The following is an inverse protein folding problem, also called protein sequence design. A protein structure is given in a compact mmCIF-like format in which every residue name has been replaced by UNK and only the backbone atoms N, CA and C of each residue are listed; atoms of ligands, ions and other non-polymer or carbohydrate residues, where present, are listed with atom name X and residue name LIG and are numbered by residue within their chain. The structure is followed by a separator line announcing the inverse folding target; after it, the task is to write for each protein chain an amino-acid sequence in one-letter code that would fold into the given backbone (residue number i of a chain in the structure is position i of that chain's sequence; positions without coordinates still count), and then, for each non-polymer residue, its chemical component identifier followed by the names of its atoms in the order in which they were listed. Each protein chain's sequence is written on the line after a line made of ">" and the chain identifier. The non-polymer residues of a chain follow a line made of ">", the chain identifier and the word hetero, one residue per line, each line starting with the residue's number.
data_IF_236342115457
#
_entry.id   IF_236342115457
#
_cell.length_a   1.000
_cell.length_b   1.000
_cell.length_c   1.000
_cell.angle_alpha   90.00
_cell.angle_beta   90.00
_cell.angle_gamma   90.00
#
_symmetry.space_group_name_H-M   'P 1'
#
loop_
_entity.id
_entity.type
_entity.pdbx_description
1 polymer ?
#
# COMPACT_ATOMS: atom_id res chain seq x y z
N UNK A 1 -22.61 -76.20 -12.59
CA UNK A 1 -22.28 -76.12 -11.32
C UNK A 1 -21.77 -74.76 -11.09
N UNK A 2 -21.38 -73.81 -10.28
CA UNK A 2 -22.11 -72.44 -10.34
C UNK A 2 -20.61 -72.11 -10.27
N UNK A 3 -20.39 -70.80 -10.48
CA UNK A 3 -19.61 -69.61 -10.30
C UNK A 3 -18.83 -68.84 -11.36
N UNK A 4 -19.76 -67.57 -12.16
CA UNK A 4 -19.80 -66.02 -11.61
C UNK A 4 -18.04 -65.76 -11.38
N UNK A 5 -17.68 -64.67 -12.28
CA UNK A 5 -16.64 -63.52 -12.20
C UNK A 5 -16.80 -62.17 -13.31
N UNK A 6 -17.00 -61.11 -12.46
CA UNK A 6 -17.51 -60.34 -12.80
C UNK A 6 -16.45 -59.43 -13.65
N UNK A 7 -17.44 -58.07 -14.72
CA UNK A 7 -16.53 -57.39 -14.83
C UNK A 7 -15.60 -56.49 -14.17
N UNK A 8 -14.82 -55.97 -15.04
CA UNK A 8 -13.84 -54.36 -14.11
C UNK A 8 -13.90 -53.79 -15.99
N UNK A 9 -14.41 -52.42 -15.53
CA UNK A 9 -14.28 -51.39 -16.61
C UNK A 9 -13.47 -50.64 -15.98
N UNK A 10 -12.26 -50.51 -16.47
CA UNK A 10 -11.52 -49.15 -16.24
C UNK A 10 -12.29 -48.13 -17.08
N UNK A 11 -12.77 -46.87 -16.24
CA UNK A 11 -12.92 -45.68 -16.36
C UNK A 11 -11.75 -44.70 -16.66
N UNK A 12 -11.36 -44.41 -17.56
CA UNK A 12 -10.53 -43.16 -17.92
C UNK A 12 -10.53 -42.26 -17.34
N UNK A 13 -10.21 -41.38 -16.13
CA UNK A 13 -10.37 -40.41 -15.99
C UNK A 13 -9.59 -38.84 -16.79
N UNK A 14 -10.03 -38.84 -17.87
CA UNK A 14 -9.04 -37.22 -18.21
C UNK A 14 -9.53 -35.87 -17.98
N UNK A 15 -7.51 -36.15 -17.08
CA UNK A 15 -7.91 -34.65 -16.20
C UNK A 15 -7.18 -34.03 -17.19
N UNK A 16 -8.49 -32.93 -17.58
CA UNK A 16 -7.86 -31.60 -18.56
C UNK A 16 -7.07 -30.39 -17.00
N UNK A 17 -5.86 -30.39 -17.48
CA UNK A 17 -5.24 -29.68 -17.36
C UNK A 17 -5.46 -28.25 -18.09
N UNK A 18 -6.36 -27.33 -17.45
CA UNK A 18 -6.03 -26.32 -18.20
C UNK A 18 -4.89 -25.64 -17.70
N UNK A 19 -4.09 -25.26 -18.91
CA UNK A 19 -2.77 -24.74 -18.58
C UNK A 19 -3.85 -22.81 -19.00
N UNK A 20 -3.51 -22.62 -17.79
CA UNK A 20 -3.40 -20.66 -17.72
C UNK A 20 -2.53 -20.16 -18.38
N UNK A 21 -2.53 -19.29 -19.27
CA UNK A 21 -1.86 -18.08 -19.73
C UNK A 21 -0.85 -17.42 -18.64
N UNK A 22 -0.35 -17.19 -18.45
CA UNK A 22 0.77 -16.46 -17.05
C UNK A 22 0.67 -15.41 -18.19
N UNK A 23 0.22 -14.45 -17.87
CA UNK A 23 0.09 -12.66 -18.48
C UNK A 23 1.12 -12.63 -17.85
N UNK A 24 2.21 -12.31 -18.15
CA UNK A 24 2.95 -11.44 -17.27
C UNK A 24 2.54 -10.03 -16.80
N UNK A 25 2.12 -10.26 -15.52
CA UNK A 25 2.25 -9.06 -15.03
C UNK A 25 2.12 -7.44 -15.44
N UNK A 26 2.57 -6.78 -16.34
CA UNK A 26 2.94 -5.44 -16.37
C UNK A 26 2.92 -5.04 -14.84
N UNK A 27 4.24 -3.45 -14.78
CA UNK A 27 3.52 -3.05 -13.87
C UNK A 27 2.49 -1.77 -13.66
N UNK A 28 1.44 -1.48 -12.88
CA UNK A 28 0.39 -0.68 -13.29
C UNK A 28 1.01 0.53 -13.03
N UNK A 29 0.81 1.36 -13.63
CA UNK A 29 1.24 2.75 -13.98
C UNK A 29 0.26 4.30 -13.45
N UNK A 30 0.70 4.85 -12.63
CA UNK A 30 0.33 6.20 -12.73
C UNK A 30 1.18 7.72 -12.99
N UNK A 31 -0.02 8.49 -13.71
CA UNK A 31 0.78 9.82 -14.63
C UNK A 31 0.21 10.77 -12.98
N UNK A 32 1.24 11.11 -12.64
CA UNK A 32 1.01 12.10 -11.66
C UNK A 32 1.79 13.95 -12.04
N UNK A 33 0.65 14.79 -11.30
CA UNK A 33 1.21 16.24 -11.16
C UNK A 33 1.50 16.41 -10.09
N UNK A 34 2.56 17.06 -9.64
CA UNK A 34 2.26 17.94 -8.46
C UNK A 34 1.97 19.07 -8.25
N UNK A 35 0.87 19.59 -7.55
CA UNK A 35 -0.30 20.76 -7.65
C UNK A 35 0.82 21.30 -6.70
N UNK A 36 1.09 20.85 -5.06
CA UNK A 36 2.30 21.33 -4.35
C UNK A 36 1.81 20.68 -3.56
N UNK A 37 1.82 21.28 -1.99
CA UNK A 37 1.59 20.80 -0.85
C UNK A 37 0.47 21.29 0.01
N UNK A 38 -0.04 20.07 0.95
CA UNK A 38 -0.87 20.63 1.85
C UNK A 38 -0.03 20.81 3.18
N UNK A 39 0.83 20.27 3.44
CA UNK A 39 1.53 20.50 5.06
C UNK A 39 2.93 20.28 4.84
N UNK A 40 3.50 21.21 5.60
CA UNK A 40 4.62 20.64 5.93
C UNK A 40 5.47 22.26 6.07
N UNK A 41 6.84 22.31 5.56
CA UNK A 41 7.55 23.20 5.68
C UNK A 41 9.18 23.08 5.17
N UNK A 42 9.97 23.89 5.41
CA UNK A 42 11.30 23.41 5.20
C UNK A 42 12.49 23.28 5.79
N UNK A 43 13.05 22.24 5.74
CA UNK A 43 14.82 21.73 6.82
C UNK A 43 15.60 21.56 5.79
N UNK A 44 16.74 21.86 6.18
CA UNK A 44 17.84 21.93 5.39
C UNK A 44 18.27 20.25 6.17
N UNK A 45 19.05 20.07 4.60
CA UNK A 45 19.45 18.39 4.97
C UNK A 45 21.28 18.08 4.65
N UNK A 46 21.89 17.82 5.48
CA UNK A 46 23.34 17.33 5.31
C UNK A 46 23.56 16.25 4.94
N UNK A 47 24.00 15.99 3.74
CA UNK A 47 24.35 14.55 3.58
C UNK A 47 26.38 14.00 3.74
N UNK A 48 26.26 13.18 4.36
CA UNK A 48 27.88 12.88 4.30
C UNK A 48 28.32 12.12 3.07
N UNK A 49 29.22 12.87 2.81
CA UNK A 49 29.83 12.17 1.76
C UNK A 49 30.66 11.95 2.16
N UNK A 50 30.88 10.03 1.67
CA UNK A 50 31.83 8.89 2.30
C UNK A 50 33.60 8.92 2.87
N UNK A 51 34.03 10.68 2.77
CA UNK A 51 34.88 10.95 2.85
C UNK A 51 35.37 12.01 4.17
N UNK A 52 34.01 11.43 4.66
CA UNK A 52 33.64 12.61 6.55
C UNK A 52 33.92 14.13 6.24
N UNK A 53 33.33 14.49 5.10
CA UNK A 53 33.15 16.08 4.28
C UNK A 53 31.40 16.19 4.47
N UNK A 54 30.83 16.74 5.13
CA UNK A 54 29.37 17.60 4.92
C UNK A 54 29.12 17.97 3.94
N UNK A 55 28.58 17.55 3.04
CA UNK A 55 27.79 18.31 1.94
C UNK A 55 27.49 20.27 2.50
N UNK A 56 27.64 21.07 2.05
CA UNK A 56 26.63 22.29 2.28
C UNK A 56 25.50 22.03 2.60
N UNK A 57 24.63 22.12 3.14
CA UNK A 57 23.38 22.24 3.53
C UNK A 57 22.71 22.40 2.32
N UNK A 58 21.46 21.72 2.49
CA UNK A 58 20.81 22.02 1.22
C UNK A 58 19.09 22.02 1.91
N UNK A 59 18.39 23.10 1.47
CA UNK A 59 17.17 23.72 2.05
C UNK A 59 16.10 22.26 1.11
N UNK A 60 15.57 21.56 1.77
CA UNK A 60 14.44 20.68 0.66
C UNK A 60 12.63 21.13 1.54
N UNK A 61 11.50 20.96 0.53
CA UNK A 61 10.62 20.47 1.20
C UNK A 61 10.12 19.60 1.85
N UNK A 62 10.27 19.65 3.21
CA UNK A 62 9.62 18.53 4.18
C UNK A 62 8.19 18.40 4.48
N UNK A 63 7.62 18.04 3.58
CA UNK A 63 6.14 18.28 3.00
C UNK A 63 5.38 16.93 2.80
N UNK A 64 3.95 16.97 2.81
CA UNK A 64 3.30 15.99 2.45
C UNK A 64 2.66 17.02 0.95
N UNK A 65 2.79 16.09 0.00
CA UNK A 65 2.84 16.54 -1.44
C UNK A 65 1.53 16.57 -1.65
N UNK A 66 0.80 17.28 -2.80
CA UNK A 66 -0.36 16.78 -3.08
C UNK A 66 -0.43 17.19 -4.45
N UNK A 67 -0.87 16.07 -5.14
CA UNK A 67 -0.53 15.09 -6.43
C UNK A 67 -2.14 14.57 -7.16
N UNK A 68 -2.08 15.48 -8.65
CA UNK A 68 -3.21 15.19 -9.71
C UNK A 68 -2.75 13.99 -10.19
N UNK A 69 -3.82 12.80 -10.40
CA UNK A 69 -3.36 11.83 -11.14
C UNK A 69 -3.61 12.45 -12.61
N UNK A 70 -3.19 12.62 -13.31
CA UNK A 70 -3.46 12.58 -14.69
C UNK A 70 -3.79 11.73 -16.05
N UNK A 71 -3.73 10.51 -15.49
CA UNK A 71 -3.70 9.58 -15.93
C UNK A 71 -3.13 8.07 -15.50
N UNK A 72 -2.49 7.55 -16.12
CA UNK A 72 -1.83 5.69 -15.81
C UNK A 72 -3.30 4.82 -16.30
N UNK A 73 -2.76 3.61 -15.95
CA UNK A 73 -3.49 2.37 -15.95
C UNK A 73 -3.53 2.09 -14.78
N UNK A 74 -3.38 2.34 -13.80
CA UNK A 74 -3.58 2.72 -12.58
C UNK A 74 -5.49 2.64 -11.76
N UNK A 75 -5.67 1.67 -11.01
CA UNK A 75 -7.36 1.64 -10.94
C UNK A 75 -7.76 1.37 -9.45
N UNK A 76 -6.51 1.59 -8.82
CA UNK A 76 -6.67 1.36 -7.21
C UNK A 76 -6.90 3.45 -6.43
N UNK A 77 -7.75 3.15 -5.48
CA UNK A 77 -7.91 4.45 -4.81
C UNK A 77 -6.99 4.97 -4.18
N UNK A 78 -6.25 5.82 -4.17
CA UNK A 78 -5.26 6.54 -3.47
C UNK A 78 -5.77 7.41 -2.19
N UNK A 79 -5.00 6.99 -1.29
CA UNK A 79 -5.78 8.44 -0.45
C UNK A 79 -5.35 10.24 -0.52
N UNK A 80 -6.17 10.61 -0.57
CA UNK A 80 -6.17 12.07 -0.80
C UNK A 80 -6.87 13.06 0.05
N UNK A 81 -7.46 14.41 -0.14
CA UNK A 81 -8.19 15.37 -0.05
C UNK A 81 -9.23 15.00 -0.08
N UNK A 82 -9.88 14.05 -0.86
CA UNK A 82 -11.09 13.50 -0.86
C UNK A 82 -11.88 14.26 -2.64
N UNK A 83 -11.23 15.32 -3.12
CA UNK A 83 -11.33 15.46 -4.51
C UNK A 83 -10.81 14.29 -5.49
N UNK A 84 -11.86 14.19 -6.50
CA UNK A 84 -11.68 12.73 -7.59
C UNK A 84 -10.13 13.20 -7.99
N UNK A 85 -9.16 11.91 -8.03
CA UNK A 85 -8.06 12.18 -8.74
C UNK A 85 -6.69 12.99 -8.02
N UNK A 86 -7.08 13.26 -6.93
CA UNK A 86 -5.96 13.84 -5.84
C UNK A 86 -5.66 13.13 -4.88
N UNK A 87 -4.21 12.94 -4.58
CA UNK A 87 -3.60 12.39 -3.54
C UNK A 87 -2.97 12.68 -2.76
N UNK A 88 -2.38 12.53 -1.55
CA UNK A 88 -1.64 12.41 -0.88
C UNK A 88 -0.04 11.65 -1.26
N UNK A 89 1.12 12.66 -0.51
CA UNK A 89 2.45 11.44 -1.13
C UNK A 89 3.64 12.36 -0.27
N UNK A 90 4.48 11.35 0.07
CA UNK A 90 5.98 11.78 0.68
C UNK A 90 6.81 11.48 -0.19
N UNK A 91 7.77 11.88 -0.09
CA UNK A 91 9.27 11.96 -1.23
C UNK A 91 9.92 10.70 -0.27
N UNK A 92 10.09 9.55 -1.03
CA UNK A 92 10.67 8.50 -0.58
C UNK A 92 12.66 8.88 -0.40
N UNK A 93 13.28 9.50 -1.28
CA UNK A 93 14.25 9.45 -0.94
C UNK A 93 14.70 11.21 -1.14
N UNK A 94 15.67 11.81 -0.44
CA UNK A 94 15.71 13.13 -0.51
C UNK A 94 17.11 13.59 -1.00
N UNK A 95 17.70 12.87 -1.80
CA UNK A 95 18.27 13.72 -3.46
C UNK A 95 18.16 13.30 -4.36
N UNK A 96 16.93 12.79 -5.01
CA UNK A 96 15.28 13.06 -6.26
C UNK A 96 14.93 14.45 -5.85
N UNK A 97 14.34 15.15 -6.81
CA UNK A 97 13.45 16.15 -6.63
C UNK A 97 12.13 15.85 -8.20
N UNK A 98 10.86 16.27 -7.22
CA UNK A 98 9.85 17.04 -8.08
C UNK A 98 9.67 18.60 -7.75
N UNK A 99 9.24 19.01 -9.43
CA UNK A 99 9.28 19.98 -8.76
C UNK A 99 7.72 20.36 -9.18
N UNK A 100 6.82 21.68 -8.41
CA UNK A 100 5.23 21.82 -9.24
C UNK A 100 5.03 22.01 -10.30
N UNK A 101 3.77 21.80 -10.97
CA UNK A 101 3.51 21.69 -12.49
C UNK A 101 4.21 20.46 -13.16
N UNK A 102 5.32 19.56 -12.74
CA UNK A 102 6.01 18.58 -13.00
C UNK A 102 4.67 17.59 -12.98
N UNK A 103 4.75 17.00 -14.22
CA UNK A 103 4.07 15.60 -14.47
C UNK A 103 5.13 14.43 -14.89
N UNK A 104 5.09 12.95 -14.05
CA UNK A 104 5.65 12.36 -14.04
C UNK A 104 4.78 10.95 -14.31
N UNK A 105 5.37 10.36 -15.22
CA UNK A 105 5.11 8.21 -15.51
C UNK A 105 5.72 7.83 -13.98
N UNK A 106 4.97 7.19 -13.07
CA UNK A 106 5.19 6.20 -12.26
C UNK A 106 4.65 4.68 -12.10
N UNK A 107 5.65 3.61 -12.13
CA UNK A 107 5.55 2.81 -12.08
C UNK A 107 4.87 2.48 -10.40
N UNK A 108 3.52 1.50 -10.29
CA UNK A 108 3.17 1.34 -8.83
C UNK A 108 3.65 0.24 -8.61
N UNK A 109 4.71 0.28 -7.77
CA UNK A 109 5.64 -0.78 -7.12
C UNK A 109 5.04 -1.11 -5.32
N UNK A 110 5.63 -2.36 -5.10
CA UNK A 110 5.83 -2.53 -3.66
C UNK A 110 6.75 -0.95 -2.74
N UNK A 111 6.54 -0.80 -1.93
CA UNK A 111 7.51 -0.05 -0.77
C UNK A 111 9.08 -0.26 -1.14
N UNK A 112 9.04 -2.00 -0.74
CA UNK A 112 10.56 -1.88 -0.25
C UNK A 112 11.46 -2.12 -2.15
N UNK A 113 10.60 -1.43 -3.01
CA UNK A 113 11.11 -1.17 -4.47
C UNK A 113 11.90 0.51 -4.66
N UNK A 114 10.95 1.42 -3.69
CA UNK A 114 11.32 2.67 -3.20
C UNK A 114 12.70 3.05 -3.43
N UNK A 115 13.24 3.96 -4.12
CA UNK A 115 14.39 4.35 -4.41
C UNK A 115 14.93 3.59 -4.78
N UNK A 116 14.78 2.61 -5.60
CA UNK A 116 15.68 2.26 -6.99
C UNK A 116 16.71 2.41 -8.19
N UNK A 117 16.03 3.57 -8.44
CA UNK A 117 17.37 4.49 -9.11
C UNK A 117 18.64 4.46 -8.47
N UNK A 118 18.05 5.47 -7.18
CA UNK A 118 18.88 6.08 -6.23
C UNK A 118 19.91 5.65 -5.38
N UNK A 119 19.45 4.48 -4.53
CA UNK A 119 20.48 3.25 -3.55
C UNK A 119 19.87 1.65 -4.08
N UNK A 120 19.44 1.40 -5.29
CA UNK A 120 18.70 -0.19 -5.46
C UNK A 120 18.16 -0.86 -4.93
N UNK A 121 16.59 0.47 -4.22
CA UNK A 121 15.61 -0.37 -3.42
C UNK A 121 15.86 -0.15 -1.66
N UNK A 122 15.20 0.46 -1.28
CA UNK A 122 15.22 0.53 0.24
C UNK A 122 15.19 -1.03 0.96
N UNK A 123 14.10 -2.01 0.13
CA UNK A 123 14.18 -3.34 0.78
C UNK A 123 13.21 -3.70 1.93
N UNK A 124 13.48 -4.72 2.10
CA UNK A 124 11.83 -5.21 3.07
C UNK A 124 11.95 -4.37 4.62
N UNK A 125 13.09 -4.47 5.10
CA UNK A 125 13.36 -4.04 6.19
C UNK A 125 12.88 -2.13 6.69
N UNK A 126 13.44 -2.04 5.60
CA UNK A 126 13.31 -0.26 5.79
C UNK A 126 11.60 0.09 5.23
N UNK A 127 11.16 -0.87 4.39
CA UNK A 127 9.71 -0.45 4.30
C UNK A 127 8.61 -1.50 5.63
N UNK A 128 9.10 -2.12 6.16
CA UNK A 128 8.75 -2.23 7.73
C UNK A 128 9.01 -1.54 8.92
N UNK A 129 10.01 -0.78 8.73
CA UNK A 129 10.10 0.51 9.65
C UNK A 129 9.24 1.59 9.43
N UNK A 130 9.12 1.60 7.84
CA UNK A 130 8.52 3.07 7.31
C UNK A 130 6.59 2.29 7.87
N UNK A 131 6.27 0.99 7.20
CA UNK A 131 4.78 1.15 7.87
C UNK A 131 5.01 0.99 9.16
N UNK A 132 5.52 0.67 10.35
CA UNK A 132 5.67 1.17 11.61
C UNK A 132 5.44 2.45 11.90
N UNK A 133 6.09 2.92 11.21
CA UNK A 133 6.46 5.08 12.01
C UNK A 133 4.93 5.23 10.86
N UNK A 134 4.41 4.81 9.96
CA UNK A 134 2.90 5.57 9.73
C UNK A 134 2.21 5.14 10.66
N UNK A 135 1.84 3.44 10.78
CA UNK A 135 1.22 2.90 11.33
C UNK A 135 0.74 3.05 13.59
N UNK A 136 1.86 3.98 13.47
CA UNK A 136 1.99 4.62 14.87
C UNK A 136 1.50 5.99 14.73
N UNK A 137 1.76 6.64 13.93
CA UNK A 137 1.56 8.47 13.91
C UNK A 137 0.87 8.75 12.75
N UNK A 138 0.50 8.18 11.84
CA UNK A 138 -0.61 8.54 10.52
C UNK A 138 -0.79 7.24 9.72
N UNK A 139 -1.85 6.62 10.32
CA UNK A 139 -1.74 4.99 9.77
C UNK A 139 -3.19 5.27 8.12
N UNK A 140 -3.77 6.43 8.26
CA UNK A 140 -4.39 7.10 7.38
C UNK A 140 -3.85 8.31 6.20
N UNK A 141 -3.27 8.38 5.09
CA UNK A 141 -2.48 9.78 4.60
C UNK A 141 -3.70 10.23 4.55
N UNK A 142 -5.12 9.93 4.18
CA UNK A 142 -5.97 11.42 3.97
C UNK A 142 -6.52 11.75 4.76
N UNK A 143 -5.58 11.44 6.62
CA UNK A 143 -6.46 12.13 7.64
C UNK A 143 -5.50 13.81 7.81
N UNK A 144 -6.32 14.27 8.45
CA UNK A 144 -5.54 15.66 8.61
C UNK A 144 -4.40 15.98 9.08
N UNK A 145 -3.49 17.03 8.65
CA UNK A 145 -2.08 16.74 9.57
C UNK A 145 -1.75 18.03 10.22
N UNK A 146 -0.64 18.40 11.01
CA UNK A 146 -0.48 19.79 11.13
C UNK A 146 1.15 19.76 10.17
N UNK A 147 1.65 21.03 10.19
CA UNK A 147 3.29 20.96 9.08
C UNK A 147 4.03 20.40 9.92
N UNK A 148 4.08 20.89 11.36
CA UNK A 148 5.07 19.91 12.24
C UNK A 148 5.31 18.55 12.20
N UNK A 149 4.41 17.81 11.95
CA UNK A 149 3.46 16.23 11.29
C UNK A 149 4.24 16.33 10.47
N UNK A 150 3.69 17.20 9.36
CA UNK A 150 3.74 16.28 7.87
C UNK A 150 5.77 16.29 7.69
N UNK A 151 6.34 17.45 8.23
CA UNK A 151 7.83 17.66 8.55
C UNK A 151 8.25 16.50 9.12
N UNK A 152 7.92 16.24 10.20
CA UNK A 152 8.59 15.29 10.91
C UNK A 152 8.49 13.83 10.35
N UNK A 153 7.39 13.62 9.89
CA UNK A 153 7.00 12.33 8.90
C UNK A 153 8.09 12.28 7.67
N UNK A 154 8.04 13.53 6.79
CA UNK A 154 8.56 13.27 6.21
C UNK A 154 9.93 13.28 6.40
N UNK A 155 10.77 13.73 7.06
CA UNK A 155 12.25 13.69 7.83
C UNK A 155 12.92 12.71 8.27
N UNK A 156 11.66 11.69 9.02
CA UNK A 156 11.74 10.05 9.30
C UNK A 156 11.88 9.21 8.05
N UNK A 157 11.07 9.39 7.22
CA UNK A 157 11.29 8.85 5.79
C UNK A 157 12.48 8.67 5.65
N UNK A 158 13.00 10.01 5.04
CA UNK A 158 13.90 9.64 4.34
C UNK A 158 15.72 9.47 5.49
N UNK A 159 15.07 10.01 7.19
CA UNK A 159 15.96 9.07 7.55
C UNK A 159 16.99 7.22 7.73
N UNK A 160 15.34 6.96 7.75
CA UNK A 160 14.81 5.28 7.83
C UNK A 160 15.42 5.06 5.87
N UNK A 161 15.37 5.54 4.92
CA UNK A 161 15.35 5.01 3.52
C UNK A 161 17.21 5.57 3.50
N UNK A 162 17.79 6.45 4.17
CA UNK A 162 19.11 6.60 3.75
C UNK A 162 20.23 6.12 5.09
N UNK A 163 19.46 5.71 6.23
CA UNK A 163 20.70 4.82 7.06
C UNK A 163 20.51 3.84 7.00
N UNK A 164 22.07 3.73 7.34
CA UNK A 164 22.53 2.11 7.39
C UNK A 164 21.86 0.78 8.43
N UNK A 165 21.92 -0.19 8.08
CA UNK A 165 21.52 -0.80 8.97
C UNK A 165 21.80 -1.43 10.07
N UNK A 166 23.63 -0.62 10.04
CA UNK A 166 24.36 -0.88 11.83
C UNK A 166 24.11 0.06 12.08
N UNK A 167 23.42 1.29 11.80
CA UNK A 167 23.22 2.74 12.42
C UNK A 167 21.77 2.69 13.32
N UNK A 168 21.57 3.52 14.34
CA UNK A 168 20.81 3.55 15.31
C UNK A 168 20.15 5.04 14.06
N UNK A 169 18.65 4.78 14.42
CA UNK A 169 18.06 5.76 13.21
C UNK A 169 18.40 7.58 14.22
N UNK A 170 18.06 8.35 13.51
CA UNK A 170 19.21 9.68 14.05
C UNK A 170 18.62 10.64 12.95
N UNK A 171 17.80 11.86 13.20
CA UNK A 171 17.70 12.89 12.95
C UNK A 171 19.38 14.17 12.85
N UNK A 172 19.93 13.60 14.00
CA UNK A 172 21.13 14.61 14.15
C UNK A 172 22.52 13.99 13.94
N UNK A 173 22.47 13.10 13.12
CA UNK A 173 23.84 12.13 13.04
C UNK A 173 23.41 11.33 12.28
N UNK A 174 24.53 10.74 11.51
CA UNK A 174 24.23 9.57 10.14
C UNK A 174 24.40 9.97 9.09
N UNK A 175 24.39 9.16 7.89
CA UNK A 175 24.51 9.14 7.14
C UNK A 175 23.76 10.64 6.03
N UNK A 176 22.56 10.82 6.72
CA UNK A 176 21.60 12.09 6.05
C UNK A 176 21.46 12.51 7.71
N UNK A 177 22.04 14.16 7.97
CA UNK A 177 21.50 14.86 9.04
C UNK A 177 20.89 16.28 8.77
N UNK A 178 20.05 16.44 10.08
CA UNK A 178 19.43 17.56 9.65
C UNK A 178 19.54 19.11 10.70
N UNK A 179 19.56 20.21 10.23
CA UNK A 179 19.45 21.09 10.78
C UNK A 179 18.40 22.20 10.98
N UNK A 180 18.00 22.66 12.02
CA UNK A 180 17.06 24.25 12.26
C UNK A 180 17.24 25.11 11.67
N UNK A 181 16.92 24.85 10.07
CA UNK A 181 17.28 25.98 9.14
C UNK A 181 16.01 27.23 9.52
N UNK A 182 15.99 28.48 9.14
CA UNK A 182 15.23 29.49 9.68
C UNK A 182 13.98 29.43 9.59
N UNK A 183 13.47 28.04 8.49
CA UNK A 183 12.54 27.74 7.56
C UNK A 183 11.28 26.79 8.31
N UNK A 184 12.53 25.96 9.60
CA UNK A 184 11.68 24.60 9.71
C UNK A 184 10.58 24.60 11.07
N UNK A 185 9.12 24.15 10.72
CA UNK A 185 8.55 24.61 11.36
C UNK A 185 8.42 24.38 12.73
N UNK A 186 8.73 24.63 13.46
CA UNK A 186 9.33 24.75 15.24
C UNK A 186 9.38 23.41 15.59
N UNK A 187 9.96 22.33 15.93
CA UNK A 187 9.99 21.57 16.97
C UNK A 187 9.37 20.06 15.89
N UNK A 188 9.95 20.26 14.39
CA UNK A 188 9.66 18.71 13.43
C UNK A 188 10.70 18.27 13.20
N UNK A 189 12.19 18.48 13.40
CA UNK A 189 13.14 18.02 14.07
C UNK A 189 13.17 16.79 15.44
N UNK A 190 12.23 17.24 16.37
CA UNK A 190 12.35 17.06 17.83
C UNK A 190 11.14 15.52 17.73
N UNK A 191 10.61 15.99 17.20
CA UNK A 191 8.95 15.28 16.82
C UNK A 191 10.02 14.11 15.76
N UNK A 192 10.21 14.37 15.41
CA UNK A 192 10.88 13.27 13.74
C UNK A 192 11.85 12.30 14.43
N UNK A 193 13.23 12.95 15.68
CA UNK A 193 13.53 11.92 16.70
C UNK A 193 12.40 11.06 17.49
N UNK A 194 11.42 11.61 17.95
CA UNK A 194 10.69 10.85 18.76
C UNK A 194 10.21 9.98 18.17
N UNK A 195 9.71 10.25 16.54
CA UNK A 195 9.00 8.92 16.08
C UNK A 195 9.99 7.85 15.56
N UNK A 196 11.56 8.02 14.90
CA UNK A 196 12.26 6.95 15.09
C UNK A 196 11.90 6.61 16.30
N UNK A 197 12.40 6.93 17.14
CA UNK A 197 12.93 6.09 18.66
C UNK A 197 11.93 5.09 19.35
N UNK A 198 10.67 5.65 18.38
CA UNK A 198 9.08 4.63 19.05
C UNK A 198 9.56 3.46 17.89
N UNK A 199 10.22 3.07 16.88
CA UNK A 199 9.95 2.33 15.56
C UNK A 199 11.19 1.26 16.49
N UNK A 200 10.23 -0.10 16.47
CA UNK A 200 10.95 -0.93 17.55
C UNK A 200 10.71 -2.72 16.60
N UNK A 201 10.10 -2.58 16.18
CA UNK A 201 9.61 -4.02 15.06
C UNK A 201 8.67 -4.54 15.89
N UNK A 202 7.58 -3.67 16.46
CA UNK A 202 6.75 -4.36 17.55
C UNK A 202 5.80 -3.89 17.54
N UNK A 203 5.89 -2.58 16.62
CA UNK A 203 4.33 -1.48 16.30
C UNK A 203 3.12 -2.03 15.72
N UNK A 204 1.88 -1.17 15.71
CA UNK A 204 1.09 -1.47 14.40
C UNK A 204 1.77 -0.91 13.16
N UNK A 205 1.20 -1.46 12.03
CA UNK A 205 1.87 -1.22 10.60
C UNK A 205 1.16 -0.61 9.57
N UNK A 206 1.07 0.67 9.11
CA UNK A 206 0.00 1.20 7.95
C UNK A 206 -0.33 0.14 6.92
N UNK A 207 -1.17 0.18 6.43
CA UNK A 207 -1.52 -1.17 5.12
C UNK A 207 -1.96 0.06 3.96
N UNK A 208 -1.52 -1.15 3.05
CA UNK A 208 -1.50 -0.36 1.55
C UNK A 208 -0.52 0.78 1.08
N UNK A 209 0.11 0.63 1.88
CA UNK A 209 1.59 1.56 1.42
C UNK A 209 2.29 1.07 0.12
N UNK A 210 2.22 1.94 -0.59
CA UNK A 210 3.18 1.57 -1.84
C UNK A 210 3.88 2.97 -2.36
N UNK A 211 5.13 2.23 -3.00
CA UNK A 211 5.83 3.26 -3.75
C UNK A 211 5.31 3.73 -5.18
N UNK A 212 5.53 4.74 -5.80
CA UNK A 212 5.16 5.58 -7.29
C UNK A 212 6.62 5.67 -7.64
N UNK A 213 7.20 4.77 -8.48
CA UNK A 213 8.71 4.56 -8.94
C UNK A 213 9.25 5.22 -10.14
N UNK A 214 9.89 6.14 -9.97
CA UNK A 214 9.73 7.12 -11.70
C UNK A 214 12.17 6.85 -11.48
N UNK A 215 12.20 6.58 -12.93
CA UNK A 215 13.47 6.18 -12.94
C UNK A 215 14.27 7.53 -13.19
N UNK A 216 15.19 7.70 -12.10
CA UNK A 216 15.66 9.45 -12.34
C UNK A 216 15.04 10.25 -11.55
N UNK A 217 14.16 10.13 -11.07
CA UNK A 217 12.58 10.87 -10.50
C UNK A 217 12.95 10.69 -9.08
N UNK A 218 11.88 11.72 -8.73
CA UNK A 218 11.86 11.06 -7.32
C UNK A 218 10.64 10.14 -7.04
N UNK A 219 10.50 9.14 -6.34
CA UNK A 219 10.33 7.93 -5.77
C UNK A 219 9.05 8.78 -4.55
N UNK A 220 7.78 8.64 -4.70
CA UNK A 220 7.14 8.93 -3.95
C UNK A 220 6.33 7.76 -3.09
N UNK A 221 6.18 7.54 -1.54
CA UNK A 221 5.49 7.34 -0.85
C UNK A 221 3.82 7.29 -0.87
N UNK A 222 3.05 6.51 -1.32
CA UNK A 222 1.14 6.68 -1.50
C UNK A 222 1.08 5.83 -0.06
N UNK A 223 -0.64 5.74 -0.35
CA UNK A 223 -1.23 4.67 0.35
C UNK A 223 -2.29 4.76 -0.63
N UNK A 224 -2.80 3.24 -0.84
CA UNK A 224 -3.63 2.73 -1.41
C UNK A 224 -5.07 2.54 -0.50
N UNK A 225 -6.24 3.27 -0.59
CA UNK A 225 -7.47 2.99 0.10
C UNK A 225 -8.19 1.86 -0.51
N UNK A 226 -7.87 0.74 0.26
CA UNK A 226 -8.60 -0.44 -0.05
C UNK A 226 -10.21 0.13 0.97
N UNK A 227 -11.48 0.62 -0.73
CA UNK A 227 -12.53 0.36 -1.09
C UNK A 227 -13.58 -0.80 -1.26
N UNK A 228 -12.79 -1.87 -0.45
CA UNK A 228 -13.80 -3.20 -0.96
C UNK A 228 -13.60 -4.03 0.04
N UNK A 229 -14.69 -5.10 0.99
CA UNK A 229 -14.64 -5.99 1.15
C UNK A 229 -14.36 -7.28 -0.33
N UNK A 230 -12.83 -8.08 0.19
CA UNK A 230 -12.32 -8.38 -1.12
C UNK A 230 -13.48 -9.22 -2.16
N UNK A 231 -13.83 -9.79 -3.31
CA UNK A 231 -15.11 -9.93 -4.35
C UNK A 231 -15.30 -11.07 -3.54
N UNK A 232 -14.30 -12.02 -3.63
CA UNK A 232 -14.26 -13.36 -2.33
C UNK A 232 -15.12 -13.01 -1.13
N UNK A 233 -15.03 -12.11 -0.42
CA UNK A 233 -16.45 -11.94 0.64
C UNK A 233 -17.95 -11.87 -0.14
N UNK A 234 -18.11 -11.30 -0.74
CA UNK A 234 -19.68 -11.21 -1.33
C UNK A 234 -19.64 -12.53 -2.09
N UNK A 235 -18.69 -13.43 -2.60
CA UNK A 235 -19.02 -14.35 -3.30
C UNK A 235 -19.02 -15.53 -2.13
N UNK A 236 -18.31 -15.40 -1.09
CA UNK A 236 -18.50 -16.28 -0.34
C UNK A 236 -20.17 -16.18 0.71
N UNK A 237 -20.33 -14.89 1.25
CA UNK A 237 -21.37 -14.10 1.43
C UNK A 237 -22.76 -14.75 0.59
N UNK A 238 -22.91 -14.60 -0.99
CA UNK A 238 -23.70 -14.90 -1.73
C UNK A 238 -23.73 -16.75 -2.32
N UNK A 239 -22.41 -17.37 -2.00
CA UNK A 239 -22.75 -18.54 -1.86
C UNK A 239 -23.50 -19.06 -0.64
N UNK A 240 -22.77 -18.61 0.61
CA UNK A 240 -23.82 -19.07 1.53
C UNK A 240 -25.00 -18.88 1.97
N UNK A 241 -25.20 -17.97 1.54
CA UNK A 241 -26.58 -17.85 1.25
C UNK A 241 -27.32 -18.31 0.63
N UNK A 242 -26.90 -18.42 -0.85
CA UNK A 242 -27.23 -19.34 -1.87
C UNK A 242 -27.71 -21.09 -1.46
N UNK A 243 -26.85 -21.81 -1.01
CA UNK A 243 -26.81 -22.56 -0.32
C UNK A 243 -27.89 -22.84 0.70
N UNK A 244 -28.14 -21.98 1.85
CA UNK A 244 -29.10 -21.81 2.76
C UNK A 244 -30.07 -22.14 2.13
N UNK A 245 -30.42 -20.97 0.89
CA UNK A 245 -31.81 -21.09 0.51
C UNK A 245 -32.24 -22.30 -0.51
N UNK A 246 -31.02 -22.76 -1.25
CA UNK A 246 -30.88 -23.92 -1.54
C UNK A 246 -31.93 -25.20 -0.82
N UNK A 247 -31.25 -25.38 -0.10
CA UNK A 247 -31.66 -26.76 0.99
C UNK A 247 -32.47 -26.51 1.62
N UNK A 248 -33.05 -25.33 2.07
CA UNK A 248 -34.58 -24.86 2.61
C UNK A 248 -35.87 -24.74 0.98
N UNK A 249 -35.23 -24.70 -0.22
CA UNK A 249 -36.25 -24.88 -1.01
C UNK A 249 -36.75 -26.21 -1.53
N UNK A 250 -35.65 -26.67 -1.24
CA UNK A 250 -35.79 -28.58 -1.19
C UNK A 250 -36.59 -29.24 -0.33
N UNK A 251 -36.54 -28.72 1.42
CA UNK A 251 -37.35 -29.22 1.98
C UNK A 251 -38.89 -28.80 2.00
N UNK A 252 -38.54 -27.83 1.69
CA UNK A 252 -40.48 -27.40 1.04
C UNK A 252 -41.29 -28.20 0.07
N UNK A 253 -40.39 -28.91 -0.93
CA UNK A 253 -41.00 -29.58 -2.05
C UNK A 253 -40.74 -31.00 -1.75
N UNK A 254 -40.45 -31.84 -0.77
CA UNK A 254 -41.07 -33.09 0.09
C UNK A 254 -41.77 -32.72 1.26
N UNK A 255 -42.54 -31.73 1.59
CA UNK A 255 -43.74 -31.90 2.13
C UNK A 255 -45.14 -31.78 2.09
N UNK A 256 -45.52 -31.81 0.16
CA UNK A 256 -46.95 -31.33 -0.11
C UNK A 256 -47.39 -32.83 -1.05
N UNK A 257 -46.32 -33.78 -0.63
CA UNK A 257 -46.64 -34.90 -1.58
C UNK A 257 -47.57 -35.58 -0.42
N UNK A 258 -48.85 -35.95 -0.34
CA UNK A 258 -49.43 -36.84 0.60
C UNK A 258 -50.19 -36.36 1.63
N UNK A 259 -51.36 -35.93 0.98
CA UNK A 259 -52.82 -36.26 1.94
C UNK A 259 -53.68 -35.27 1.18
N UNK A 260 -54.63 -36.39 -0.55
CA UNK A 260 -55.33 -36.04 -1.04
C UNK A 260 -55.86 -37.04 -1.88
N UNK A 261 -56.67 -38.46 -0.92
CA UNK A 261 -57.25 -38.95 -1.29
C UNK A 261 -59.03 -38.67 -1.08
N UNK A 262 -59.63 -38.70 -1.93
CA UNK A 262 -61.49 -38.31 -1.64
C UNK A 262 -61.49 -39.75 -0.98
N UNK A 263 -62.54 -40.04 -0.53
CA UNK A 263 -63.39 -40.82 0.06
C UNK A 263 -64.75 -40.69 -0.71
N UNK A 264 -65.13 -41.38 -2.19
CA UNK A 264 -66.55 -41.50 -2.51
C UNK A 264 -67.44 -41.84 -1.44
N UNK A 265 -68.36 -41.77 -2.17
CA UNK A 265 -69.42 -42.73 -0.99
C UNK A 265 -70.46 -43.69 -1.99
N UNK A 266 -70.49 -44.92 -1.60
CA UNK A 266 -71.29 -45.71 -2.04
C UNK A 266 -72.77 -45.78 -1.12
N UNK A 267 -73.65 -46.69 -2.09
CA UNK A 267 -75.03 -46.28 -2.02
C UNK A 267 -75.83 -46.73 -1.23
#
# INVERSE_FOLDING_TARGET
>A
MVKSLKAVAAGAIIAATMALPSTGALATTVIATLEGSDAGGTVTRHIASGFGSSSSGINLAAERFDLLATGGTDVQDLAGPGAVDEFFAFCVEPREYIYQGQSVTYAMSPLASAAMSSIGGIGTVKADQIAELFGRFQSNLAAPMSNVQASALQIAVWEITREFSTNALSVYNGNVFYDVGSDNPGGALSLAQTYLSAINGSGPRAQGLRALTSEGGQDLLVQVVSAAPEPGTWLMMIGGFGMIGGIARRKRNMGSSGLGRAFAPAK
#
